data_IF_208841395638
#
_entry.id   IF_208841395638
#
_cell.length_a   1.000
_cell.length_b   1.000
_cell.length_c   1.000
_cell.angle_alpha   90.00
_cell.angle_beta   90.00
_cell.angle_gamma   90.00
#
_symmetry.space_group_name_H-M   'P 1'
#
loop_
_entity.id
_entity.type
_entity.pdbx_description
1 polymer ?
#
# COMPACT_ATOMS: atom_id res chain seq x y z
N UNK A 1 9.20 20.66 6.17
CA UNK A 1 9.78 19.97 5.19
C UNK A 1 10.51 18.38 5.28
N UNK A 2 10.54 17.56 4.31
CA UNK A 2 10.98 16.29 5.05
C UNK A 2 12.82 16.78 4.68
N UNK A 3 13.70 16.27 5.50
CA UNK A 3 15.01 16.12 5.33
C UNK A 3 15.47 15.09 4.49
N UNK A 4 14.45 14.16 4.90
CA UNK A 4 14.53 12.72 4.17
C UNK A 4 13.72 12.09 3.45
N UNK A 5 13.31 11.40 2.33
CA UNK A 5 12.22 10.93 1.82
C UNK A 5 12.47 9.26 1.41
N UNK A 6 12.39 8.06 1.68
CA UNK A 6 12.14 7.33 0.49
C UNK A 6 11.42 5.97 1.05
N UNK A 7 12.33 4.66 0.83
CA UNK A 7 11.91 3.40 1.01
C UNK A 7 12.65 2.81 2.43
N UNK A 8 12.13 1.62 2.93
CA UNK A 8 12.03 0.65 4.18
C UNK A 8 11.28 -0.82 3.80
N UNK A 9 12.77 -1.17 3.99
CA UNK A 9 12.01 -2.75 3.72
C UNK A 9 13.11 -3.88 3.40
N UNK A 10 13.06 -4.87 2.98
CA UNK A 10 13.74 -5.64 2.68
C UNK A 10 13.35 -6.91 1.85
N UNK A 11 13.90 -7.06 0.37
CA UNK A 11 14.54 -6.31 -0.40
C UNK A 11 14.12 -5.05 -1.16
N UNK A 12 14.32 -3.69 -1.08
CA UNK A 12 14.01 -2.22 -1.72
C UNK A 12 14.79 -2.50 -3.00
N UNK A 13 15.63 -2.80 -3.50
CA UNK A 13 16.64 -2.50 -5.09
C UNK A 13 15.43 -2.45 -5.87
N UNK A 14 14.27 -3.27 -5.88
CA UNK A 14 14.10 -3.18 -7.05
C UNK A 14 12.42 -2.22 -6.96
N UNK A 15 12.51 -1.64 -5.69
CA UNK A 15 11.23 -0.74 -5.94
C UNK A 15 10.83 0.38 -6.88
N UNK A 16 9.71 0.83 -7.35
CA UNK A 16 9.45 2.03 -7.82
C UNK A 16 9.52 3.00 -6.87
N UNK A 17 9.22 3.36 -5.76
CA UNK A 17 9.19 3.89 -4.50
C UNK A 17 10.41 5.22 -4.98
N UNK A 18 11.44 5.28 -5.02
CA UNK A 18 12.06 6.13 -5.47
C UNK A 18 12.16 7.33 -6.53
N UNK A 19 11.85 6.60 -7.62
CA UNK A 19 11.30 7.05 -8.22
C UNK A 19 9.97 7.90 -8.48
N UNK A 20 8.86 7.57 -7.59
CA UNK A 20 7.89 8.15 -7.77
C UNK A 20 7.64 9.21 -6.20
N UNK A 21 8.28 9.37 -5.66
CA UNK A 21 9.11 10.54 -4.58
C UNK A 21 9.99 11.79 -5.46
N UNK A 22 10.84 11.14 -6.01
CA UNK A 22 11.67 12.18 -7.26
C UNK A 22 10.42 12.38 -8.10
N UNK A 23 9.90 11.97 -8.71
CA UNK A 23 8.85 12.64 -9.94
C UNK A 23 8.04 13.61 -8.90
N UNK A 24 7.31 13.41 -7.90
CA UNK A 24 5.83 13.86 -7.11
C UNK A 24 6.70 15.02 -6.69
N UNK A 25 7.97 15.02 -5.98
CA UNK A 25 8.98 16.47 -5.51
C UNK A 25 9.38 17.23 -6.14
N UNK A 26 9.53 16.21 -7.66
CA UNK A 26 9.88 17.66 -8.32
C UNK A 26 8.55 18.27 -9.05
N UNK A 27 7.49 17.74 -9.55
CA UNK A 27 6.06 18.64 -9.76
C UNK A 27 5.83 19.46 -8.24
N UNK A 28 5.79 19.49 -7.02
CA UNK A 28 5.84 20.01 -6.31
C UNK A 28 6.79 20.44 -5.87
N UNK A 29 8.23 20.89 -6.23
CA UNK A 29 9.36 21.58 -6.07
C UNK A 29 9.80 21.31 -4.88
N UNK A 30 10.37 20.27 -4.38
CA UNK A 30 10.43 19.81 -3.16
C UNK A 30 11.98 18.86 -3.66
N UNK A 31 12.92 19.49 -4.37
CA UNK A 31 14.14 19.04 -4.55
C UNK A 31 14.78 18.99 -3.28
N UNK A 32 14.88 19.26 -2.20
CA UNK A 32 15.73 19.45 -0.70
C UNK A 32 15.82 18.45 -0.24
N UNK A 33 14.64 17.52 -0.51
CA UNK A 33 14.86 16.29 0.82
C UNK A 33 15.84 15.36 -0.07
N UNK A 34 16.54 14.88 0.84
CA UNK A 34 17.32 13.77 0.29
C UNK A 34 16.90 12.18 0.37
N UNK A 35 16.71 11.42 -0.55
CA UNK A 35 16.89 10.24 -0.89
C UNK A 35 17.42 9.12 -0.19
N UNK A 36 16.74 8.06 0.33
CA UNK A 36 16.94 6.99 1.39
C UNK A 36 16.58 5.93 1.17
N UNK A 37 17.22 4.89 1.08
CA UNK A 37 16.85 3.63 0.84
C UNK A 37 17.17 2.21 2.09
N UNK A 38 16.34 2.17 2.64
CA UNK A 38 17.08 1.59 4.08
C UNK A 38 16.26 0.11 4.25
N UNK A 39 17.71 -0.52 3.69
CA UNK A 39 17.37 -2.39 4.17
C UNK A 39 17.19 -2.68 5.71
N UNK A 40 16.04 -2.93 6.18
CA UNK A 40 15.61 -3.33 6.95
C UNK A 40 14.48 -4.46 6.81
N UNK A 41 15.51 -5.82 7.55
CA UNK A 41 14.45 -7.23 7.74
C UNK A 41 13.06 -7.56 8.70
N UNK A 42 13.77 -6.39 9.67
CA UNK A 42 12.82 -6.19 11.12
C UNK A 42 13.25 -4.84 11.78
N UNK A 43 11.87 -4.59 12.96
CA UNK A 43 11.72 -3.35 13.40
C UNK A 43 13.19 -2.89 14.06
N UNK A 44 13.85 -4.14 14.86
CA UNK A 44 15.25 -3.43 15.22
C UNK A 44 16.13 -2.38 14.51
N UNK A 45 15.97 -3.15 13.02
CA UNK A 45 17.18 -3.03 11.52
C UNK A 45 16.51 -1.55 11.55
N UNK A 46 15.18 -1.26 11.53
CA UNK A 46 14.68 -0.21 11.00
C UNK A 46 15.06 0.92 12.26
N UNK A 47 14.92 0.82 13.03
CA UNK A 47 15.14 1.47 14.25
C UNK A 47 16.85 2.01 14.24
N UNK A 48 17.83 0.99 14.09
CA UNK A 48 19.22 1.28 13.67
C UNK A 48 19.29 2.43 12.48
N UNK A 49 18.89 1.86 11.26
CA UNK A 49 18.90 1.93 10.25
C UNK A 49 18.30 3.96 10.10
N UNK A 50 17.08 4.49 10.55
CA UNK A 50 16.40 5.68 11.08
C UNK A 50 17.37 6.71 12.12
N UNK A 51 18.01 5.67 13.17
CA UNK A 51 18.87 6.48 14.69
C UNK A 51 19.84 7.49 13.69
N UNK A 52 20.42 7.15 12.97
CA UNK A 52 21.34 7.92 12.20
C UNK A 52 21.02 8.70 10.80
N UNK A 53 20.06 9.32 11.24
CA UNK A 53 19.26 10.28 9.73
C UNK A 53 18.90 11.22 10.88
N UNK A 54 19.26 12.78 10.66
CA UNK A 54 18.95 13.42 11.85
C UNK A 54 17.94 14.21 10.85
N UNK A 55 16.54 14.50 11.48
CA UNK A 55 15.85 15.58 10.47
C UNK A 55 14.21 14.84 10.81
N UNK A 56 13.40 15.51 9.67
CA UNK A 56 12.08 14.75 9.29
C UNK A 56 12.47 13.75 8.48
N UNK A 57 11.38 12.78 8.51
CA UNK A 57 11.12 11.35 7.41
C UNK A 57 10.18 11.09 6.97
N UNK A 58 10.41 11.11 5.65
CA UNK A 58 8.49 10.23 5.02
C UNK A 58 9.55 9.08 4.13
N UNK A 59 8.66 8.14 4.89
CA UNK A 59 9.07 6.53 4.48
C UNK A 59 8.07 6.04 4.01
N UNK A 60 8.10 5.48 2.83
CA UNK A 60 7.35 4.62 2.14
C UNK A 60 8.08 2.58 2.79
N UNK A 61 7.02 2.59 3.88
CA UNK A 61 7.21 0.82 4.42
C UNK A 61 6.33 -0.20 3.67
N UNK A 62 7.73 -1.15 3.28
CA UNK A 62 7.27 -2.37 2.89
C UNK A 62 7.73 -3.98 3.61
N UNK A 63 7.26 -4.68 2.69
CA UNK A 63 7.68 -6.29 3.44
C UNK A 63 8.87 -6.24 3.76
N UNK A 64 9.48 -6.94 5.26
CA UNK A 64 8.06 -7.09 6.33
C UNK A 64 8.09 -6.52 7.54
N UNK A 65 8.02 -5.20 6.61
CA UNK A 65 7.78 -4.11 8.06
C UNK A 65 6.47 -3.72 8.07
N UNK A 66 5.65 -3.95 7.00
CA UNK A 66 4.30 -3.40 7.57
C UNK A 66 3.50 -3.20 8.43
N UNK A 67 4.14 -3.96 9.52
CA UNK A 67 3.52 -4.93 10.69
C UNK A 67 3.70 -4.41 11.91
N UNK A 68 5.27 -4.14 11.94
CA UNK A 68 6.18 -4.61 13.13
C UNK A 68 6.06 -2.87 13.33
N UNK A 69 6.06 -1.66 12.54
CA UNK A 69 6.59 -0.31 13.53
C UNK A 69 5.05 0.41 14.13
N UNK A 70 3.82 -0.37 14.27
CA UNK A 70 2.76 0.05 15.32
C UNK A 70 3.36 0.27 16.30
N UNK A 71 3.59 -1.04 17.64
CA UNK A 71 3.70 -1.43 18.56
C UNK A 71 4.72 -0.36 19.25
N UNK A 72 5.91 -0.33 18.04
CA UNK A 72 6.85 0.36 18.75
C UNK A 72 7.00 2.00 18.18
N UNK A 73 6.42 2.32 17.90
CA UNK A 73 6.45 3.87 17.16
C UNK A 73 5.43 4.29 17.32
N UNK A 74 4.24 3.71 17.98
CA UNK A 74 3.08 4.20 18.17
C UNK A 74 2.14 4.93 17.75
N UNK A 75 2.44 3.95 16.32
CA UNK A 75 1.84 4.44 15.28
C UNK A 75 0.38 3.46 15.34
N UNK A 76 -0.99 3.98 14.69
CA UNK A 76 -1.89 3.37 14.36
C UNK A 76 -2.32 3.57 13.28
N UNK A 77 -2.84 1.97 12.48
CA UNK A 77 -3.44 1.91 11.36
C UNK A 77 -4.60 2.37 11.35
N UNK A 78 -5.69 2.22 10.52
CA UNK A 78 -7.20 2.27 10.71
C UNK A 78 -7.70 1.38 11.27
N UNK A 79 -8.94 1.41 12.53
CA UNK A 79 -9.42 0.53 13.16
C UNK A 79 -9.51 -0.95 11.90
N UNK A 80 -9.64 -2.04 12.65
CA UNK A 80 -9.42 -3.68 11.92
C UNK A 80 -8.91 -3.32 10.88
N UNK A 81 -7.87 -2.89 10.49
CA UNK A 81 -6.61 -3.12 9.22
C UNK A 81 -5.34 -3.55 9.92
N UNK A 82 -5.33 -2.64 10.78
CA UNK A 82 -3.43 -2.61 11.70
C UNK A 82 -2.29 -2.93 10.89
N UNK A 83 -2.50 -1.95 9.66
CA UNK A 83 -1.03 -2.13 8.81
C UNK A 83 -0.74 -0.47 8.50
N UNK A 84 0.80 -0.27 8.33
CA UNK A 84 0.94 1.08 7.93
C UNK A 84 2.15 0.68 7.26
N UNK A 85 1.94 1.18 5.67
CA UNK A 85 2.83 1.30 4.80
C UNK A 85 3.53 2.77 4.49
N UNK A 86 3.27 4.03 5.18
CA UNK A 86 3.55 5.22 5.15
C UNK A 86 3.69 5.83 6.70
N UNK A 87 5.25 6.13 6.79
CA UNK A 87 5.76 6.96 7.55
C UNK A 87 5.87 8.12 7.68
N UNK A 88 5.73 9.14 8.83
CA UNK A 88 6.53 10.38 8.76
C UNK A 88 6.87 10.74 10.13
N UNK A 89 8.19 11.18 10.34
CA UNK A 89 8.58 11.87 11.45
C UNK A 89 8.48 13.08 11.58
N UNK A 90 8.27 13.85 12.43
CA UNK A 90 8.14 15.20 12.60
C UNK A 90 8.68 15.50 14.05
N UNK A 91 9.49 16.40 14.23
CA UNK A 91 10.27 16.86 14.92
C UNK A 91 10.60 15.79 16.22
N UNK A 92 10.39 14.53 15.76
CA UNK A 92 10.83 13.61 16.31
C UNK A 92 9.55 12.51 17.06
N UNK A 93 8.33 13.44 16.50
CA UNK A 93 7.13 12.37 16.46
C UNK A 93 6.85 12.03 15.03
N UNK A 94 6.43 10.21 15.86
CA UNK A 94 6.32 9.34 14.42
C UNK A 94 4.57 9.21 13.91
N UNK A 95 4.33 9.60 13.01
CA UNK A 95 3.07 8.86 12.45
C UNK A 95 2.40 7.98 11.42
N UNK A 96 1.83 7.59 11.20
CA UNK A 96 1.49 6.56 10.01
C UNK A 96 0.33 6.13 9.77
N UNK A 97 0.19 5.82 8.39
CA UNK A 97 -1.09 5.55 7.61
C UNK A 97 -1.13 4.37 6.62
N UNK A 98 -1.97 3.27 6.38
CA UNK A 98 -2.05 2.61 5.11
C UNK A 98 -2.89 3.50 4.22
N UNK A 99 -2.17 3.08 3.03
CA UNK A 99 -2.68 4.04 1.87
C UNK A 99 -2.84 2.98 0.68
N UNK A 100 -2.48 1.56 1.10
CA UNK A 100 -2.73 0.36 0.54
C UNK A 100 -4.23 0.03 -0.15
N UNK A 101 -4.84 0.51 0.44
CA UNK A 101 -6.24 -0.07 -0.03
C UNK A 101 -6.97 1.40 -0.41
N UNK A 102 -7.15 2.67 -0.49
CA UNK A 102 -7.15 4.07 -0.87
C UNK A 102 -6.21 4.04 -2.53
N UNK A 103 -5.77 2.88 -2.75
CA UNK A 103 -4.49 3.35 -3.35
C UNK A 103 -4.66 2.32 -4.32
N UNK A 104 -5.43 1.09 -4.40
CA UNK A 104 -5.86 0.31 -4.69
C UNK A 104 -6.98 0.37 -5.38
N UNK A 105 -8.16 1.56 -4.76
CA UNK A 105 -9.69 1.57 -5.06
C UNK A 105 -9.18 3.11 -6.52
N UNK A 106 -8.19 3.93 -5.83
CA UNK A 106 -7.73 4.77 -6.99
C UNK A 106 -7.34 4.14 -8.55
N UNK A 107 -6.52 3.26 -8.30
CA UNK A 107 -6.41 2.06 -9.52
C UNK A 107 -7.38 1.67 -9.87
N UNK A 108 -8.24 1.39 -9.63
CA UNK A 108 -10.04 0.55 -10.11
C UNK A 108 -10.60 1.65 -10.72
N UNK A 109 -9.91 2.46 -9.81
CA UNK A 109 -11.36 3.70 -10.96
C UNK A 109 -10.46 4.43 -12.05
N UNK A 110 -8.88 4.29 -11.99
CA UNK A 110 -8.05 4.65 -13.32
C UNK A 110 -8.61 3.39 -14.43
N UNK A 111 -8.12 2.47 -14.10
CA UNK A 111 -8.85 1.35 -15.50
C UNK A 111 -10.60 1.28 -15.52
N UNK A 112 -11.16 2.05 -14.86
CA UNK A 112 -12.59 2.25 -15.33
C UNK A 112 -13.62 1.39 -14.62
N UNK A 113 -13.03 1.39 -13.37
CA UNK A 113 -13.87 0.21 -12.46
C UNK A 113 -14.14 1.07 -11.06
N UNK A 114 -15.65 1.29 -10.57
CA UNK A 114 -16.02 1.85 -9.56
C UNK A 114 -16.85 0.62 -8.77
N UNK A 115 -15.55 0.70 -7.07
CA UNK A 115 -16.24 -0.23 -6.28
C UNK A 115 -17.71 0.04 -6.05
N UNK A 116 -18.41 0.73 -6.11
CA UNK A 116 -19.72 1.19 -5.72
C UNK A 116 -20.65 -0.04 -6.89
N UNK A 117 -21.56 -1.23 -6.72
CA UNK A 117 -22.21 -2.10 -7.43
C UNK A 117 -20.84 -3.27 -8.35
N UNK A 118 -19.99 -3.05 -7.46
CA UNK A 118 -18.47 -4.41 -8.29
C UNK A 118 -18.18 -5.12 -6.98
N UNK A 119 -18.10 -6.36 -7.94
CA UNK A 119 -17.96 -7.18 -6.48
C UNK A 119 -16.23 -7.93 -6.88
N UNK A 120 -15.76 -7.47 -5.71
CA UNK A 120 -14.12 -7.39 -5.69
C UNK A 120 -13.96 -9.10 -5.05
N UNK A 121 -13.81 -10.31 -6.07
CA UNK A 121 -12.99 -11.64 -5.59
C UNK A 121 -11.82 -11.64 -5.33
N UNK A 122 -11.07 -11.73 -4.16
CA UNK A 122 -9.97 -11.48 -3.28
C UNK A 122 -9.36 -12.68 -2.78
N UNK A 123 -8.06 -13.45 -3.07
CA UNK A 123 -7.44 -14.61 -2.34
C UNK A 123 -6.30 -13.97 -1.25
N UNK A 124 -6.17 -14.07 0.09
CA UNK A 124 -5.73 -13.90 1.13
C UNK A 124 -6.13 -13.02 1.90
N UNK A 125 -5.37 -13.25 3.27
CA UNK A 125 -5.82 -11.83 4.15
C UNK A 125 -4.30 -11.21 4.98
N UNK A 126 -3.30 -11.14 4.56
CA UNK A 126 -2.37 -10.41 5.08
C UNK A 126 -3.12 -8.79 4.90
N UNK A 127 -1.44 -8.06 5.42
CA UNK A 127 -2.09 -6.19 5.85
C UNK A 127 -2.93 -5.72 4.51
N UNK A 128 -2.10 -6.29 3.25
CA UNK A 128 -2.58 -5.38 1.90
C UNK A 128 -4.52 -5.92 1.94
N UNK A 129 -4.26 -7.15 1.88
CA UNK A 129 -5.86 -8.02 1.43
C UNK A 129 -6.71 -7.12 2.50
N UNK A 130 -6.59 -6.44 4.08
CA UNK A 130 -7.42 -6.25 5.09
C UNK A 130 -7.56 -4.67 4.13
N UNK A 131 -6.60 -4.03 4.01
CA UNK A 131 -6.54 -2.67 3.47
C UNK A 131 -7.90 -2.20 2.33
N UNK A 132 -7.47 -3.37 1.23
CA UNK A 132 -8.13 -3.52 0.13
C UNK A 132 -9.36 -3.46 0.46
N UNK A 133 -9.64 -4.94 1.30
CA UNK A 133 -10.94 -4.87 2.04
C UNK A 133 -11.63 -4.00 2.31
N UNK A 134 -11.09 -2.81 3.48
CA UNK A 134 -11.72 -1.77 4.47
C UNK A 134 -11.95 -0.98 3.19
N UNK A 135 -10.95 -0.55 2.30
CA UNK A 135 -11.43 0.70 1.34
C UNK A 135 -12.41 0.15 0.06
N UNK A 136 -12.61 -0.84 -0.58
CA UNK A 136 -13.57 -1.32 -1.23
C UNK A 136 -14.94 -1.75 -0.54
N UNK A 137 -15.04 -2.15 0.54
CA UNK A 137 -16.04 -1.86 1.13
C UNK A 137 -16.61 -0.76 1.35
N UNK A 138 -15.83 0.59 2.31
CA UNK A 138 -15.93 1.59 2.42
C UNK A 138 -16.82 2.64 1.24
N UNK A 139 -16.23 1.96 0.16
CA UNK A 139 -16.95 2.56 -1.23
C UNK A 139 -18.06 2.20 -2.22
N UNK A 140 -18.67 1.31 -1.05
CA UNK A 140 -20.00 0.36 -1.69
C UNK A 140 -20.07 -1.37 -2.09
N UNK A 141 -18.50 -1.26 -2.57
CA UNK A 141 -18.37 -2.91 -3.14
C UNK A 141 -18.71 -3.96 -1.65
N UNK A 142 -18.83 -4.89 -3.31
CA UNK A 142 -19.11 -6.31 -2.71
C UNK A 142 -17.51 -7.23 -2.93
N UNK A 143 -17.72 -8.13 -1.63
CA UNK A 143 -16.44 -8.83 -1.65
C UNK A 143 -16.63 -10.46 -1.36
N UNK A 144 -15.96 -11.00 -2.22
CA UNK A 144 -16.38 -12.36 -2.38
C UNK A 144 -14.68 -12.80 -2.35
N UNK A 145 -14.37 -13.41 -0.60
CA UNK A 145 -13.58 -14.14 0.11
C UNK A 145 -13.00 -15.58 -0.91
N UNK A 146 -11.69 -15.54 -1.37
CA UNK A 146 -11.25 -17.08 -1.34
C UNK A 146 -10.63 -17.27 -0.33
N UNK A 147 -10.12 -18.94 -0.06
CA UNK A 147 -9.61 -19.51 0.22
C UNK A 147 -7.69 -19.01 0.26
N UNK A 148 -6.92 -18.85 0.95
CA UNK A 148 -5.31 -19.08 0.45
C UNK A 148 -4.98 -19.10 1.75
N UNK A 149 -3.41 -19.32 1.61
CA UNK A 149 -2.77 -19.43 3.05
C UNK A 149 -2.90 -19.05 4.01
N UNK A 150 -3.71 -17.70 3.99
CA UNK A 150 -4.07 -16.93 5.01
C UNK A 150 -5.61 -16.34 5.05
N UNK A 151 -6.40 -16.64 5.27
CA UNK A 151 -7.56 -16.12 5.09
C UNK A 151 -8.16 -14.74 5.87
N UNK A 152 -9.03 -13.82 5.14
CA UNK A 152 -9.41 -12.91 5.06
C UNK A 152 -10.38 -13.02 6.68
N UNK A 153 -9.65 -12.56 7.60
CA UNK A 153 -10.41 -12.46 9.03
C UNK A 153 -11.51 -11.60 9.30
N UNK A 154 -12.48 -11.68 10.42
CA UNK A 154 -13.44 -10.46 10.45
C UNK A 154 -12.86 -9.30 10.42
N UNK A 155 -13.66 -8.11 9.85
CA UNK A 155 -13.21 -6.50 9.79
C UNK A 155 -14.10 -5.72 9.51
N UNK A 156 -13.69 -4.52 9.32
CA UNK A 156 -15.06 -3.87 9.21
C UNK A 156 -15.67 -3.70 7.61
N UNK A 157 -15.09 -4.69 6.73
CA UNK A 157 -15.87 -5.01 5.99
C UNK A 157 -16.82 -6.13 5.72
N UNK A 158 -17.20 -6.86 6.88
CA UNK A 158 -17.70 -7.65 6.99
C UNK A 158 -19.16 -7.63 6.58
N UNK A 159 -19.50 -6.40 6.62
CA UNK A 159 -21.06 -5.85 6.10
C UNK A 159 -20.83 -6.23 4.48
N UNK A 160 -19.76 -6.45 3.74
CA UNK A 160 -19.76 -6.25 2.44
C UNK A 160 -19.51 -7.46 1.84
N UNK A 161 -19.45 -8.69 2.41
CA UNK A 161 -18.83 -9.97 2.51
C UNK A 161 -20.60 -10.96 2.17
N UNK A 162 -20.12 -11.38 0.55
CA UNK A 162 -21.18 -11.83 -0.36
C UNK A 162 -20.30 -13.53 0.15
N UNK A 163 -21.30 -14.31 -0.25
CA UNK A 163 -21.05 -15.71 -0.64
C UNK A 163 -21.09 -15.83 -1.89
N UNK A 164 -21.30 -15.49 -2.94
CA UNK A 164 -21.06 -15.47 -4.36
C UNK A 164 -21.98 -14.27 -5.43
N UNK A 165 -21.53 -14.23 -6.63
CA UNK A 165 -21.60 -13.97 -7.84
C UNK A 165 -21.02 -13.02 -8.93
N UNK A 166 -21.25 -12.83 -9.73
CA UNK A 166 -20.55 -12.56 -11.20
C UNK A 166 -19.34 -11.39 -10.46
N UNK A 167 -17.80 -11.98 -10.41
CA UNK A 167 -17.26 -11.24 -9.98
C UNK A 167 -16.81 -9.65 -10.62
N UNK A 168 -16.81 -8.99 -10.68
CA UNK A 168 -16.05 -7.18 -11.46
C UNK A 168 -14.86 -7.30 -11.68
N UNK A 169 -13.76 -8.04 -10.51
CA UNK A 169 -12.58 -7.68 -10.69
C UNK A 169 -11.93 -9.02 -9.70
N UNK A 170 -10.77 -8.87 -10.08
CA UNK A 170 -10.17 -10.41 -9.14
C UNK A 170 -8.61 -10.16 -8.48
N UNK A 171 -8.37 -10.39 -7.74
CA UNK A 171 -6.98 -10.54 -7.12
C UNK A 171 -6.36 -11.31 -6.16
N UNK A 172 -5.28 -11.96 -6.41
CA UNK A 172 -4.78 -12.97 -5.76
C UNK A 172 -3.58 -12.08 -4.49
N UNK A 173 -3.45 -11.99 -3.27
CA UNK A 173 -2.65 -11.24 -2.92
C UNK A 173 -2.09 -12.01 -1.77
N UNK A 174 -2.04 -13.64 -1.82
CA UNK A 174 -0.97 -14.79 -1.85
C UNK A 174 0.38 -14.97 -2.55
N UNK A 175 -0.40 -14.74 -3.95
CA UNK A 175 0.98 -14.72 -5.19
C UNK A 175 2.26 -14.01 -4.76
N UNK A 176 3.40 -15.04 -4.76
CA UNK A 176 4.13 -14.18 -4.18
C UNK A 176 5.04 -12.73 -4.82
N UNK A 177 5.43 -12.46 -4.21
CA UNK A 177 6.24 -11.08 -4.66
C UNK A 177 7.07 -11.44 -6.01
N UNK A 178 7.08 -10.06 -6.98
CA UNK A 178 7.86 -9.91 -7.87
C UNK A 178 7.31 -10.70 -9.08
N UNK A 179 5.78 -11.09 -9.34
CA UNK A 179 5.44 -11.57 -10.72
C UNK A 179 5.65 -13.32 -10.58
N UNK A 180 5.41 -13.86 -9.57
CA UNK A 180 5.27 -14.81 -9.08
C UNK A 180 3.65 -15.95 -9.70
N UNK A 181 3.50 -17.24 -9.40
CA UNK A 181 2.06 -17.63 -9.74
C UNK A 181 1.36 -17.58 -9.12
N UNK A 182 0.54 -16.63 -9.84
CA UNK A 182 -0.83 -16.38 -8.76
C UNK A 182 -2.33 -17.39 -9.39
N UNK A 183 -3.26 -17.84 -8.59
CA UNK A 183 -4.07 -18.49 -8.62
C UNK A 183 -5.31 -17.65 -9.72
N UNK A 184 -6.21 -18.60 -10.28
CA UNK A 184 -6.93 -17.90 -11.38
C UNK A 184 -7.99 -18.03 -10.90
N UNK A 185 -8.86 -16.81 -10.92
CA UNK A 185 -9.56 -16.40 -9.90
C UNK A 185 -11.36 -16.31 -10.51
N UNK A 186 -12.29 -16.70 -10.70
CA UNK A 186 -13.68 -16.16 -11.07
C UNK A 186 -14.19 -15.11 -11.00
N UNK A 187 -13.79 -14.30 -12.31
CA UNK A 187 -13.89 -12.64 -12.23
C UNK A 187 -13.69 -12.19 -13.80
N UNK A 188 -14.41 -11.05 -14.06
CA UNK A 188 -14.48 -10.83 -15.21
C UNK A 188 -12.81 -9.92 -15.87
N UNK A 189 -12.19 -9.40 -14.96
CA UNK A 189 -10.92 -9.04 -14.99
C UNK A 189 -9.94 -9.58 -14.07
N UNK A 190 -8.79 -9.68 -13.95
CA UNK A 190 -7.75 -10.15 -13.05
C UNK A 190 -6.88 -9.12 -12.72
N UNK A 191 -6.43 -8.75 -11.39
CA UNK A 191 -5.35 -8.01 -11.78
C UNK A 191 -4.41 -8.36 -10.96
N UNK A 192 -2.99 -7.49 -10.38
CA UNK A 192 -2.09 -8.02 -10.12
C UNK A 192 -1.29 -6.87 -9.33
N UNK A 193 -0.86 -6.45 -8.08
CA UNK A 193 0.07 -5.47 -7.61
C UNK A 193 1.49 -6.04 -7.45
N UNK A 194 1.46 -7.43 -7.82
CA UNK A 194 3.08 -7.30 -7.55
C UNK A 194 3.70 -7.10 -9.33
N UNK A 195 4.83 -6.54 -9.63
CA UNK A 195 5.46 -5.93 -10.72
C UNK A 195 6.57 -6.64 -10.91
N UNK A 196 7.06 -6.98 -11.77
CA UNK A 196 8.44 -7.44 -11.81
C UNK A 196 9.61 -5.91 -12.74
N UNK A 197 11.18 -6.91 -12.97
CA UNK A 197 12.02 -6.08 -13.72
C UNK A 197 11.14 -5.70 -14.93
N UNK A 198 11.12 -4.02 -15.50
CA UNK A 198 11.02 -3.89 -16.92
C UNK A 198 9.50 -3.90 -16.59
N UNK A 199 8.56 -3.82 -15.37
CA UNK A 199 7.35 -3.55 -16.06
C UNK A 199 6.92 -2.20 -16.43
N UNK A 200 5.48 -2.26 -17.20
CA UNK A 200 5.41 -1.19 -17.72
C UNK A 200 4.05 -0.11 -17.41
N UNK A 201 4.58 1.52 -17.43
CA UNK A 201 3.58 1.88 -16.57
C UNK A 201 2.16 1.55 -16.99
N UNK A 202 1.49 0.96 -17.83
CA UNK A 202 -0.25 0.94 -18.13
C UNK A 202 -0.11 -0.85 -17.22
N UNK A 203 0.55 -1.13 -16.62
CA UNK A 203 0.69 -2.99 -15.37
C UNK A 203 -0.48 -1.99 -14.68
N UNK A 204 -1.53 -2.47 -14.14
CA UNK A 204 -2.41 -2.36 -12.94
C UNK A 204 -1.43 -2.75 -11.59
N UNK A 205 -0.21 -3.11 -11.13
CA UNK A 205 0.75 -2.99 -9.90
C UNK A 205 1.20 -1.67 -10.04
N UNK A 206 1.69 -1.26 -11.48
CA UNK A 206 2.01 0.21 -11.36
C UNK A 206 1.58 1.28 -11.29
N UNK A 207 0.26 1.08 -11.70
CA UNK A 207 -0.98 2.01 -11.37
C UNK A 207 -1.45 2.01 -10.06
N UNK A 208 -0.90 0.81 -9.78
CA UNK A 208 -1.50 1.01 -7.84
C UNK A 208 -0.75 1.57 -7.24
N UNK A 209 1.13 1.06 -7.06
CA UNK A 209 1.96 1.78 -6.80
C UNK A 209 2.05 3.56 -6.90
N UNK A 210 1.90 3.57 -7.66
CA UNK A 210 1.88 5.16 -8.19
C UNK A 210 0.50 5.56 -7.57
N UNK A 211 -0.44 5.13 -7.29
CA UNK A 211 -1.52 5.70 -6.71
C UNK A 211 -1.50 5.50 -5.10
N UNK A 212 -1.23 4.04 -4.59
CA UNK A 212 -0.52 4.39 -2.84
C UNK A 212 0.08 5.63 -2.73
N UNK A 213 0.94 6.29 -3.64
CA UNK A 213 1.82 6.86 -3.33
C UNK A 213 1.32 8.55 -3.33
N UNK A 214 0.55 8.65 -4.03
CA UNK A 214 -0.57 10.30 -4.42
C UNK A 214 -1.07 10.33 -3.12
N UNK A 215 -1.78 9.29 -3.09
CA UNK A 215 -2.57 9.26 -1.60
C UNK A 215 -1.95 9.35 -0.03
N UNK A 216 -0.56 8.91 -0.73
CA UNK A 216 0.58 9.14 0.88
C UNK A 216 1.23 10.48 0.50
N UNK A 217 0.91 11.44 -0.51
CA UNK A 217 1.60 12.63 -0.49
C UNK A 217 -0.13 13.59 0.16
N UNK A 218 -0.85 13.28 -0.62
CA UNK A 218 -2.60 14.17 -0.14
C UNK A 218 -2.12 13.75 1.37
N UNK A 219 -2.59 12.87 2.02
CA UNK A 219 -2.78 12.33 3.21
C UNK A 219 -1.95 12.68 4.40
N UNK A 220 -0.88 12.06 3.96
CA UNK A 220 0.24 12.34 5.36
C UNK A 220 1.71 13.29 5.25
N UNK A 221 1.97 13.27 4.08
CA UNK A 221 3.14 13.47 3.49
C UNK A 221 2.69 15.60 3.54
N UNK A 222 1.97 15.81 2.37
CA UNK A 222 1.86 16.95 2.38
C UNK A 222 0.61 17.52 2.29
N UNK A 223 -0.15 17.21 3.00
CA UNK A 223 -2.05 17.42 2.75
C UNK A 223 -2.18 18.79 2.73
N UNK A 224 -1.65 20.07 2.63
CA UNK A 224 -1.57 21.21 2.42
C UNK A 224 -1.31 21.66 0.83
N UNK A 225 -0.85 20.49 0.32
CA UNK A 225 -0.60 20.71 -1.20
C UNK A 225 -1.33 20.04 -1.90
N UNK A 226 -2.44 19.40 -1.14
CA UNK A 226 -3.54 18.13 -2.30
C UNK A 226 -4.34 19.11 -3.18
N UNK A 227 -4.79 20.00 -3.16
CA UNK A 227 -5.50 21.04 -3.54
C UNK A 227 -5.21 21.34 -4.95
#
# INVERSE_FOLDING_TARGET
MADYWGIVGYPVSHSLTPRLFAAVGEYLKMNSAQQVFLEANGIAEFESRVAVLEGDLWLSCTAPLKHSPQDRLGVSGPDGVNAVNQLKRVGGEWSGTSTDGVGFVAACRHIGIEPDGSILRMRGGGSAARAIAAAWAAEGGRIIPEEGRRPLISGPWDSAIIDGGEATIGIDLDAAPAGGDSETLDADMQVSISYGDGASTDEFAVIMVAAQHLEAWKSIFAPERAA
#
